data_IF_473119238359
#
_entry.id   IF_473119238359
#
_cell.length_a   1.000
_cell.length_b   1.000
_cell.length_c   1.000
_cell.angle_alpha   90.00
_cell.angle_beta   90.00
_cell.angle_gamma   90.00
#
_symmetry.space_group_name_H-M   'P 1'
#
loop_
_entity.id
_entity.type
_entity.pdbx_description
1 polymer ?
#
# COMPACT_ATOMS: atom_id res chain seq x y z
N UNK A 1 0.80 20.18 7.52
CA UNK A 1 0.15 19.82 9.05
C UNK A 1 1.65 18.62 9.53
N UNK A 2 1.96 19.41 10.88
CA UNK A 2 2.79 18.68 11.41
C UNK A 2 2.64 17.02 11.49
N UNK A 3 3.21 15.83 11.78
CA UNK A 3 2.89 14.40 11.28
C UNK A 3 3.80 14.33 12.70
N UNK A 4 2.80 14.49 13.87
CA UNK A 4 3.98 14.00 15.06
C UNK A 4 3.58 12.49 15.24
N UNK A 5 4.61 11.83 15.03
CA UNK A 5 5.12 10.56 15.28
C UNK A 5 5.29 9.91 16.44
N UNK A 6 4.68 8.71 17.36
CA UNK A 6 4.88 8.53 18.41
C UNK A 6 6.18 8.16 18.42
N UNK A 7 7.07 7.98 19.87
CA UNK A 7 8.08 8.14 20.37
C UNK A 7 7.94 6.33 20.12
N UNK A 8 9.49 5.71 20.03
CA UNK A 8 9.59 4.21 19.61
C UNK A 8 8.93 3.69 20.62
N UNK A 9 9.25 4.08 21.90
CA UNK A 9 8.83 3.15 23.11
C UNK A 9 7.43 3.35 22.98
N UNK A 10 6.34 4.03 22.00
CA UNK A 10 5.10 3.53 22.02
C UNK A 10 4.38 2.73 20.48
N UNK A 11 5.25 2.29 20.17
CA UNK A 11 5.56 1.74 18.80
C UNK A 11 5.60 0.18 18.96
N UNK A 12 5.14 -0.80 18.55
CA UNK A 12 5.62 -2.58 18.43
C UNK A 12 6.35 -2.40 18.61
N UNK A 13 7.82 -2.85 19.17
CA UNK A 13 9.02 -3.58 18.03
C UNK A 13 8.52 -4.85 17.68
N UNK A 14 9.58 -4.75 16.50
CA UNK A 14 9.61 -6.50 15.49
C UNK A 14 8.70 -7.59 15.47
N UNK A 15 9.54 -7.80 16.67
CA UNK A 15 9.72 -8.95 17.68
C UNK A 15 7.88 -8.83 18.40
N UNK A 16 7.34 -8.02 18.81
CA UNK A 16 5.76 -7.96 19.46
C UNK A 16 4.73 -7.88 18.31
N UNK A 17 5.20 -7.25 17.09
CA UNK A 17 4.25 -7.29 15.86
C UNK A 17 4.45 -8.70 15.32
N UNK A 18 5.50 -9.45 15.12
CA UNK A 18 5.75 -10.92 15.03
C UNK A 18 4.44 -11.85 16.02
N UNK A 19 4.80 -11.71 17.19
CA UNK A 19 4.09 -11.74 18.35
C UNK A 19 2.81 -12.02 18.23
N UNK A 20 2.22 -10.91 17.66
CA UNK A 20 0.88 -10.51 17.73
C UNK A 20 0.11 -11.12 16.60
N UNK A 21 0.73 -11.21 15.30
CA UNK A 21 0.85 -11.66 14.07
C UNK A 21 0.44 -13.62 14.13
N UNK A 22 1.30 -14.11 15.46
CA UNK A 22 1.65 -15.83 15.47
C UNK A 22 -0.02 -15.84 16.43
N UNK A 23 -0.38 -14.72 17.11
CA UNK A 23 -1.08 -15.11 17.81
C UNK A 23 -2.62 -15.15 16.90
N UNK A 24 -2.62 -14.06 16.09
CA UNK A 24 -3.91 -13.99 14.94
C UNK A 24 -3.62 -15.52 14.43
N UNK A 25 -2.56 -15.59 14.02
CA UNK A 25 -2.58 -17.03 13.25
C UNK A 25 -3.38 -18.28 14.11
N UNK A 26 -2.70 -18.40 15.71
CA UNK A 26 -3.81 -19.42 15.92
C UNK A 26 -4.66 -18.99 16.48
N UNK A 27 -5.34 -17.95 16.54
CA UNK A 27 -6.53 -17.54 16.15
C UNK A 27 -7.64 -18.00 15.34
N UNK A 28 -6.86 -18.44 14.08
CA UNK A 28 -7.37 -18.59 12.74
C UNK A 28 -7.53 -17.71 11.52
N UNK A 29 -6.54 -16.25 12.03
CA UNK A 29 -6.34 -15.88 10.83
C UNK A 29 -5.71 -16.75 9.87
N UNK A 30 -6.24 -16.13 8.77
CA UNK A 30 -5.47 -16.80 7.37
C UNK A 30 -5.06 -15.91 6.43
N UNK A 31 -5.58 -14.38 6.68
CA UNK A 31 -5.14 -13.53 5.88
C UNK A 31 -4.51 -12.75 6.48
N UNK A 32 -3.01 -12.03 6.32
CA UNK A 32 -2.57 -10.94 7.28
C UNK A 32 -1.70 -10.06 5.53
N UNK A 33 -2.45 -8.50 6.36
CA UNK A 33 -2.17 -7.48 5.22
C UNK A 33 -1.07 -6.49 6.14
N UNK A 34 -0.32 -6.43 6.11
CA UNK A 34 0.82 -4.99 6.84
C UNK A 34 0.74 -3.70 5.90
N UNK A 35 0.52 -3.05 6.51
CA UNK A 35 -0.04 -1.54 6.31
C UNK A 35 0.78 -0.74 7.29
N UNK A 36 0.17 0.65 7.11
CA UNK A 36 0.57 1.58 8.31
C UNK A 36 0.54 2.91 7.05
N UNK A 37 1.69 3.86 7.46
CA UNK A 37 2.35 4.76 6.72
C UNK A 37 2.99 4.33 5.48
N UNK A 38 4.50 3.86 5.84
CA UNK A 38 4.62 3.10 4.48
C UNK A 38 5.66 2.04 5.71
N UNK A 39 5.02 0.71 4.85
CA UNK A 39 5.97 -0.69 5.92
C UNK A 39 7.20 -0.79 5.42
N UNK A 40 7.14 -0.83 3.66
CA UNK A 40 8.60 -1.32 3.64
C UNK A 40 10.09 0.04 3.97
N UNK A 41 9.54 1.63 4.45
CA UNK A 41 10.82 1.78 5.02
C UNK A 41 11.51 1.76 6.41
N UNK A 42 10.14 0.63 7.04
CA UNK A 42 10.58 0.58 8.26
C UNK A 42 12.08 -0.76 8.73
N UNK A 43 12.94 -0.06 9.56
CA UNK A 43 14.43 -0.88 9.28
C UNK A 43 13.72 -1.56 9.84
N UNK A 44 14.47 -3.17 9.28
CA UNK A 44 14.61 -5.01 9.71
C UNK A 44 13.10 -5.79 9.22
N UNK A 45 11.64 -4.65 8.44
CA UNK A 45 10.73 -5.29 8.13
C UNK A 45 10.71 -6.37 7.34
N UNK A 46 11.62 -6.89 6.96
CA UNK A 46 12.06 -7.68 5.71
C UNK A 46 11.94 -8.80 6.71
N UNK A 47 12.63 -8.99 7.83
CA UNK A 47 12.91 -10.51 8.71
C UNK A 47 11.76 -10.87 8.87
N UNK A 48 10.44 -10.11 9.73
CA UNK A 48 9.13 -10.04 9.70
C UNK A 48 7.98 -10.85 8.50
N UNK A 49 8.25 -9.68 7.17
CA UNK A 49 7.63 -10.59 6.27
C UNK A 49 8.42 -12.00 6.00
N UNK A 50 9.66 -12.18 6.12
CA UNK A 50 10.05 -13.68 6.02
C UNK A 50 9.93 -14.54 6.84
N UNK A 51 9.36 -13.96 8.05
CA UNK A 51 9.29 -14.82 8.97
C UNK A 51 7.65 -15.22 8.98
N UNK A 52 6.82 -14.50 8.70
CA UNK A 52 5.57 -14.88 8.65
C UNK A 52 5.31 -15.55 7.22
N UNK A 53 5.93 -15.23 6.38
CA UNK A 53 6.06 -15.93 5.10
C UNK A 53 6.09 -17.31 4.56
N UNK A 54 7.34 -17.37 5.84
CA UNK A 54 6.94 -19.02 5.55
C UNK A 54 5.95 -19.79 6.19
N UNK A 55 4.75 -19.20 6.71
CA UNK A 55 3.67 -19.90 7.47
C UNK A 55 2.18 -20.06 6.20
N UNK A 56 2.85 -19.17 4.87
CA UNK A 56 2.02 -19.42 3.69
C UNK A 56 2.36 -20.81 3.15
N UNK A 57 0.43 -20.97 2.88
CA UNK A 57 0.35 -22.53 2.33
C UNK A 57 0.40 -23.34 3.58
N UNK A 58 0.40 -22.70 4.55
CA UNK A 58 0.45 -23.77 6.29
C UNK A 58 -0.54 -22.81 6.82
N UNK A 59 -0.11 -21.80 7.73
CA UNK A 59 -0.94 -21.56 8.70
C UNK A 59 -1.71 -20.05 8.24
N UNK A 60 -1.40 -19.32 7.06
CA UNK A 60 -1.60 -18.55 6.10
C UNK A 60 -1.97 -19.08 4.88
N UNK A 61 -3.27 -18.46 4.44
CA UNK A 61 -3.87 -18.65 2.95
C UNK A 61 -2.86 -17.10 2.32
N UNK A 62 -2.55 -16.07 3.07
CA UNK A 62 -2.23 -14.24 2.38
C UNK A 62 -1.29 -14.16 3.48
N UNK A 63 -0.14 -13.88 2.72
CA UNK A 63 0.37 -12.48 3.45
C UNK A 63 0.19 -11.48 2.00
N UNK A 64 0.08 -10.28 2.39
CA UNK A 64 -0.17 -9.32 1.36
C UNK A 64 0.37 -7.70 2.19
N UNK A 65 0.92 -6.76 1.38
CA UNK A 65 1.51 -5.54 1.70
C UNK A 65 0.71 -4.39 1.02
N UNK A 66 0.31 -3.26 1.71
CA UNK A 66 0.13 -1.87 1.12
C UNK A 66 0.99 -0.89 1.15
N UNK A 67 1.52 -0.38 0.18
CA UNK A 67 2.56 0.16 -0.06
C UNK A 67 2.56 1.58 -0.84
N UNK A 68 3.62 2.91 -0.31
CA UNK A 68 2.66 3.66 -1.24
C UNK A 68 3.76 3.10 -2.78
N UNK A 69 4.69 2.05 -3.25
CA UNK A 69 5.19 1.58 -3.99
C UNK A 69 6.64 2.41 -4.09
N UNK A 70 7.42 3.37 -3.40
CA UNK A 70 8.55 3.94 -2.95
C UNK A 70 10.14 2.87 -2.88
N UNK A 71 9.74 1.94 -2.43
CA UNK A 71 10.70 0.93 -2.02
C UNK A 71 10.60 -0.31 -2.93
N UNK A 72 9.56 -0.53 -3.64
CA UNK A 72 9.26 -1.90 -4.55
C UNK A 72 10.47 -2.04 -5.86
N UNK A 73 11.37 -1.12 -6.28
CA UNK A 73 12.23 -1.11 -7.52
C UNK A 73 13.48 -1.97 -6.41
N UNK A 74 13.65 -1.78 -5.28
CA UNK A 74 14.73 -2.73 -4.56
C UNK A 74 14.04 -4.01 -3.99
N UNK A 75 12.71 -3.57 -3.69
CA UNK A 75 12.26 -4.92 -2.15
C UNK A 75 11.27 -5.87 -3.36
N UNK A 76 10.66 -5.60 -4.52
CA UNK A 76 9.94 -6.40 -5.32
C UNK A 76 10.55 -8.29 -4.91
N UNK A 77 11.76 -8.63 -5.29
CA UNK A 77 12.21 -9.62 -5.38
C UNK A 77 12.36 -9.98 -4.23
N UNK A 78 12.51 -9.25 -3.27
CA UNK A 78 12.89 -9.90 -1.74
C UNK A 78 11.40 -10.29 -0.98
N UNK A 79 10.40 -9.58 -1.61
CA UNK A 79 9.27 -9.55 -1.28
C UNK A 79 8.54 -10.95 -2.06
N UNK A 80 9.01 -11.12 -2.88
CA UNK A 80 8.37 -12.14 -3.59
C UNK A 80 9.07 -13.73 -2.95
N UNK A 81 10.23 -13.68 -2.84
CA UNK A 81 11.14 -14.69 -2.23
C UNK A 81 10.46 -14.75 -0.88
N UNK A 82 10.26 -13.93 -0.04
CA UNK A 82 9.08 -14.01 1.39
C UNK A 82 8.39 -14.47 1.39
N UNK A 83 7.59 -14.97 0.60
CA UNK A 83 6.04 -15.56 0.21
C UNK A 83 4.99 -14.50 -0.12
N UNK A 84 5.33 -13.18 -0.06
CA UNK A 84 4.40 -11.84 -0.79
C UNK A 84 4.06 -12.60 -2.41
N UNK A 85 2.70 -13.04 -2.38
CA UNK A 85 2.26 -12.95 -4.31
C UNK A 85 1.16 -11.77 -4.42
N UNK A 86 0.69 -10.96 -3.54
CA UNK A 86 0.06 -9.29 -4.30
C UNK A 86 1.05 -8.56 -3.15
N UNK A 87 0.98 -7.49 -3.54
CA UNK A 87 0.81 -6.16 -3.20
C UNK A 87 -0.57 -5.19 -3.50
N UNK A 88 -0.61 -4.19 -2.73
CA UNK A 88 -1.75 -3.11 -3.18
C UNK A 88 -0.63 -1.96 -3.08
N UNK A 89 -0.63 -1.41 -3.90
CA UNK A 89 0.26 0.15 -4.31
C UNK A 89 -0.39 1.25 -4.65
N UNK A 90 -0.63 2.30 -3.56
CA UNK A 90 -1.24 3.98 -3.45
C UNK A 90 -0.85 4.23 -4.81
N UNK A 91 -2.00 4.75 -5.59
CA UNK A 91 -1.32 5.41 -7.02
C UNK A 91 -2.59 6.56 -7.38
N UNK A 92 -2.68 7.92 -7.07
CA UNK A 92 -3.87 8.64 -7.09
C UNK A 92 -4.04 9.36 -8.62
N UNK A 93 -2.59 9.68 -9.48
CA UNK A 93 -2.46 10.24 -10.37
C UNK A 93 -1.73 9.77 -11.52
N UNK A 94 -1.49 9.76 -12.74
CA UNK A 94 -0.31 9.31 -13.90
C UNK A 94 0.31 10.43 -13.97
N UNK A 95 0.41 11.80 -13.58
CA UNK A 95 1.09 13.08 -14.05
C UNK A 95 1.49 12.87 -12.88
N UNK A 96 2.75 13.10 -13.09
CA UNK A 96 4.07 13.82 -12.30
C UNK A 96 4.01 14.54 -11.06
N UNK A 97 3.55 15.52 -11.64
CA UNK A 97 3.70 16.93 -10.94
C UNK A 97 2.01 17.11 -10.04
N UNK A 98 0.45 16.62 -10.55
CA UNK A 98 -0.10 15.86 -9.92
C UNK A 98 0.41 14.88 -8.25
N UNK A 99 0.76 13.95 -9.02
CA UNK A 99 1.29 12.91 -8.08
C UNK A 99 2.28 13.78 -6.88
N UNK A 100 2.70 14.22 -7.07
CA UNK A 100 4.19 15.12 -6.49
C UNK A 100 3.44 15.90 -5.30
N UNK A 101 2.37 16.17 -6.09
CA UNK A 101 1.39 17.31 -5.57
C UNK A 101 0.80 16.55 -3.69
N UNK A 102 -0.11 15.36 -4.11
CA UNK A 102 -0.58 14.75 -3.10
C UNK A 102 -0.10 13.85 -2.46
N UNK A 103 1.06 13.69 -2.91
CA UNK A 103 2.12 12.29 -1.96
C UNK A 103 3.37 13.69 -1.18
N UNK A 104 3.39 14.63 -2.05
CA UNK A 104 4.31 15.58 -1.08
C UNK A 104 5.33 15.73 -1.81
N UNK A 105 6.40 14.20 -1.92
CA UNK A 105 7.64 13.76 -1.94
C UNK A 105 8.08 12.66 -3.21
N UNK A 106 6.42 12.03 -3.68
CA UNK A 106 6.26 11.42 -4.44
C UNK A 106 7.37 11.06 -5.40
N UNK A 107 8.19 10.29 -6.13
CA UNK A 107 8.36 10.37 -7.34
C UNK A 107 7.68 9.11 -8.38
N UNK A 108 6.97 9.49 -9.38
CA UNK A 108 5.71 8.57 -9.91
C UNK A 108 6.84 7.75 -10.84
N UNK A 109 7.91 8.19 -11.43
CA UNK A 109 8.12 7.46 -12.63
C UNK A 109 9.18 5.92 -11.44
N UNK A 110 10.22 6.91 -10.75
CA UNK A 110 10.20 5.67 -9.18
C UNK A 110 8.98 4.67 -8.94
N UNK A 111 7.98 4.86 -8.57
CA UNK A 111 6.76 4.19 -8.56
C UNK A 111 6.93 2.99 -9.84
N UNK A 112 6.86 3.60 -10.75
CA UNK A 112 6.39 3.17 -12.00
C UNK A 112 7.35 1.99 -12.48
N UNK A 113 9.20 2.55 -12.23
CA UNK A 113 9.79 1.34 -12.41
C UNK A 113 9.24 0.40 -11.37
N UNK A 114 9.47 0.52 -9.98
CA UNK A 114 8.84 -0.44 -9.02
C UNK A 114 8.10 -1.25 -9.32
N UNK A 115 6.66 -1.05 -10.11
CA UNK A 115 5.70 -1.30 -9.95
C UNK A 115 6.15 -2.59 -10.99
N UNK A 116 6.88 -2.21 -12.99
CA UNK A 116 7.45 -2.79 -12.93
C UNK A 116 8.15 -4.61 -12.91
N UNK A 117 9.18 -4.19 -12.15
CA UNK A 117 9.86 -4.95 -11.52
C UNK A 117 8.97 -6.07 -10.61
N UNK A 118 8.04 -5.13 -9.33
CA UNK A 118 7.49 -6.29 -8.67
C UNK A 118 6.89 -7.12 -10.43
N UNK A 119 5.67 -6.85 -11.21
CA UNK A 119 5.28 -7.41 -11.98
C UNK A 119 6.13 -8.43 -12.44
N UNK A 120 7.59 -8.17 -12.89
CA UNK A 120 8.77 -9.06 -13.72
C UNK A 120 9.24 -10.18 -12.56
N UNK A 121 8.97 -10.06 -11.31
CA UNK A 121 8.99 -11.16 -10.60
C UNK A 121 7.95 -11.66 -10.31
N UNK A 122 7.15 -11.74 -10.30
CA UNK A 122 5.77 -12.77 -10.40
C UNK A 122 4.89 -11.99 -9.09
N UNK A 123 4.93 -10.80 -8.81
CA UNK A 123 4.12 -10.13 -7.81
C UNK A 123 2.69 -9.65 -8.45
N UNK A 124 1.26 -10.37 -8.11
CA UNK A 124 0.11 -9.64 -8.50
C UNK A 124 0.08 -7.90 -7.93
N UNK A 125 -0.47 -7.04 -8.57
CA UNK A 125 -0.35 -6.18 -8.55
C UNK A 125 -1.78 -5.58 -8.28
N UNK A 126 -2.10 -4.55 -7.44
CA UNK A 126 -3.46 -4.01 -7.47
C UNK A 126 -2.95 -2.14 -6.62
N UNK A 127 -3.65 -1.95 -7.94
CA UNK A 127 -3.46 -0.26 -7.68
C UNK A 127 -5.04 -0.10 -6.66
N UNK A 128 -4.47 1.06 -5.35
CA UNK A 128 -5.39 1.56 -4.79
C UNK A 128 -5.20 2.92 -5.09
N UNK A 129 -6.25 3.78 -6.19
CA UNK A 129 -7.18 4.61 -5.87
C UNK A 129 -8.11 5.53 -5.27
N UNK A 130 -7.30 6.76 -4.56
CA UNK A 130 -8.68 7.67 -3.62
C UNK A 130 -9.07 8.55 -4.85
N UNK A 131 -10.14 8.13 -4.79
CA UNK A 131 -11.48 9.56 -6.15
C UNK A 131 -11.58 10.22 -5.45
N UNK A 132 -11.02 11.23 -5.62
CA UNK A 132 -10.80 12.89 -5.17
C UNK A 132 -11.72 13.89 -6.43
N UNK A 133 -12.97 14.73 -5.67
CA UNK A 133 -13.65 15.66 -6.89
C UNK A 133 -12.42 16.91 -6.66
N UNK A 134 -12.63 17.33 -7.82
CA UNK A 134 -11.60 18.40 -8.55
C UNK A 134 -10.27 18.05 -8.86
N UNK A 135 -9.92 16.80 -8.84
CA UNK A 135 -8.71 16.59 -8.31
C UNK A 135 -8.51 15.71 -9.65
N UNK A 136 -8.80 14.08 -9.01
CA UNK A 136 -8.50 13.32 -10.28
C UNK A 136 -9.71 12.63 -10.70
N UNK A 137 -11.01 13.32 -10.24
CA UNK A 137 -12.20 12.80 -10.86
C UNK A 137 -11.78 12.26 -12.42
N UNK A 138 -11.77 13.40 -13.32
CA UNK A 138 -11.34 13.25 -14.61
C UNK A 138 -10.64 12.15 -15.14
N UNK A 139 -9.73 11.88 -14.38
CA UNK A 139 -8.33 11.20 -14.78
C UNK A 139 -8.68 9.37 -14.46
N UNK A 140 -10.21 9.46 -13.52
CA UNK A 140 -10.17 7.86 -13.02
C UNK A 140 -10.10 6.70 -13.96
N UNK A 141 -10.64 7.03 -15.29
CA UNK A 141 -10.53 6.69 -16.78
C UNK A 141 -9.49 5.87 -17.14
N UNK A 142 -8.16 7.28 -17.34
CA UNK A 142 -6.87 6.93 -17.87
C UNK A 142 -5.89 5.76 -16.92
N UNK A 143 -6.72 5.90 -15.06
CA UNK A 143 -5.93 5.09 -14.57
C UNK A 143 -6.26 3.64 -14.78
N UNK A 144 -7.74 3.97 -15.35
CA UNK A 144 -8.47 2.38 -15.37
C UNK A 144 -7.81 1.84 -16.29
N UNK A 145 -7.35 2.29 -17.41
CA UNK A 145 -7.33 2.10 -18.58
C UNK A 145 -5.63 1.21 -18.99
N UNK A 146 -4.65 2.70 -17.89
CA UNK A 146 -3.46 1.68 -17.81
C UNK A 146 -3.45 0.83 -16.89
N UNK A 147 -3.84 0.46 -16.13
CA UNK A 147 -3.96 -0.92 -14.93
C UNK A 147 -4.37 -2.05 -16.17
N UNK A 148 -5.39 -1.83 -16.87
CA UNK A 148 -5.71 -2.84 -17.97
C UNK A 148 -4.26 -2.96 -18.36
N UNK A 149 -3.64 -2.05 -19.85
CA UNK A 149 -2.52 -2.48 -20.25
C UNK A 149 -1.51 -3.01 -19.19
N UNK A 150 -1.05 -2.58 -17.95
CA UNK A 150 0.06 -3.29 -17.34
C UNK A 150 -0.72 -4.54 -16.75
N UNK A 151 -1.35 -4.69 -17.00
CA UNK A 151 -2.27 -6.13 -16.14
C UNK A 151 -2.09 -6.06 -14.84
N UNK A 152 -2.79 -4.89 -14.12
CA UNK A 152 -3.08 -4.77 -12.30
C UNK A 152 -4.48 -4.64 -12.37
N UNK A 153 -4.36 -5.55 -11.22
CA UNK A 153 -5.95 -4.96 -10.97
C UNK A 153 -6.18 -3.52 -10.29
N UNK A 154 -7.38 -2.66 -10.09
CA UNK A 154 -7.58 -1.43 -9.93
C UNK A 154 -8.60 -1.41 -8.68
N UNK A 155 -8.76 -1.10 -7.60
CA UNK A 155 -9.92 -0.53 -6.77
C UNK A 155 -9.70 1.24 -6.15
N UNK A 156 -11.19 1.80 -6.64
CA UNK A 156 -11.60 2.92 -6.69
C UNK A 156 -11.68 3.37 -5.04
N UNK A 157 -11.39 3.86 -4.69
CA UNK A 157 -11.94 4.44 -3.26
C UNK A 157 -12.22 5.50 -2.95
N UNK A 158 -13.84 6.37 -2.20
CA UNK A 158 -14.32 6.99 -1.85
C UNK A 158 -13.36 7.43 -0.47
N UNK A 159 -13.27 8.83 -0.71
CA UNK A 159 -12.60 9.61 0.62
C UNK A 159 -13.45 9.08 1.87
N UNK A 160 -13.10 8.84 2.87
CA UNK A 160 -13.60 8.77 3.81
C UNK A 160 -13.96 10.04 4.77
N UNK A 161 -14.71 10.35 5.07
CA UNK A 161 -15.30 11.40 5.74
C UNK A 161 -15.09 11.67 7.42
N UNK A 162 -14.29 10.75 7.71
CA UNK A 162 -14.16 10.14 9.18
C UNK A 162 -13.04 10.52 10.10
N UNK A 163 -13.06 11.02 11.49
CA UNK A 163 -11.81 11.36 12.21
C UNK A 163 -11.94 12.84 11.95
N UNK A 164 -10.68 13.53 12.67
CA UNK A 164 -10.42 14.81 13.09
C UNK A 164 -9.74 15.26 12.33
N UNK A 165 -10.45 15.67 11.30
CA UNK A 165 -10.12 16.20 9.70
C UNK A 165 -10.60 17.42 9.13
N UNK A 166 -9.71 18.42 10.79
CA UNK A 166 -10.00 19.34 10.13
C UNK A 166 -11.24 20.46 9.14
N UNK A 167 -11.97 20.46 9.20
CA UNK A 167 -13.52 21.44 8.44
C UNK A 167 -13.77 20.58 7.35
N UNK A 168 -14.45 21.81 6.63
CA UNK A 168 -14.78 21.51 5.16
C UNK A 168 -14.24 21.19 3.92
N UNK A 169 -12.52 21.13 4.30
CA UNK A 169 -11.91 20.80 2.95
C UNK A 169 -12.10 19.51 2.57
N UNK A 170 -12.81 18.47 3.07
CA UNK A 170 -12.34 16.69 2.71
C UNK A 170 -13.68 16.69 2.31
N UNK A 171 -14.81 17.03 2.87
CA UNK A 171 -16.51 16.97 2.25
C UNK A 171 -16.38 18.02 0.62
N UNK A 172 -15.78 18.75 0.85
CA UNK A 172 -15.35 19.30 -0.92
C UNK A 172 -14.68 18.07 -1.76
N UNK A 173 -13.74 17.32 -1.30
CA UNK A 173 -13.23 16.24 -1.72
C UNK A 173 -14.18 15.15 -1.93
N UNK A 174 -15.05 14.67 -1.43
CA UNK A 174 -15.75 13.47 -1.20
C UNK A 174 -16.57 13.37 -3.09
N UNK A 175 -16.41 12.41 -3.26
CA UNK A 175 -16.80 11.91 -4.78
C UNK A 175 -17.62 10.70 -4.69
N UNK A 176 -19.01 10.71 -4.66
CA UNK A 176 -19.91 9.31 -4.67
C UNK A 176 -19.45 8.42 -5.89
N UNK A 177 -19.17 7.16 -5.71
CA UNK A 177 -19.19 6.19 -6.64
C UNK A 177 -20.19 5.60 -7.20
N UNK A 178 -21.31 5.64 -6.63
CA UNK A 178 -22.63 4.94 -6.68
C UNK A 178 -24.11 6.38 -7.16
#
# INVERSE_FOLDING_TARGET
>A
EDMQFLPKKDILSLEELEAVCRVFMRLGTRKIRLTGGEPLVRKGIMQVINNLGKEVGNSLDELTITTNGSQLETKAEELFNAGVRRINVSLDHLDADKFKEITRWGDLEKVKRGLKKARDVGLKIKINTVAISNFNQSHLPEILEWCGEENFDMTIIEVMTMGDIGGDKRYGQYLPLS
#
